data_IF_897597590817
#
_entry.id   IF_897597590817
#
_cell.length_a   1.000
_cell.length_b   1.000
_cell.length_c   1.000
_cell.angle_alpha   90.00
_cell.angle_beta   90.00
_cell.angle_gamma   90.00
#
_symmetry.space_group_name_H-M   'P 1'
#
loop_
_entity.id
_entity.type
_entity.pdbx_description
1 polymer ?
#
# COMPACT_ATOMS: atom_id res chain seq x y z
N UNK A 1 22.88 -16.55 -68.45
CA UNK A 1 21.80 -17.31 -67.33
C UNK A 1 22.23 -17.91 -66.67
N UNK A 2 22.62 -17.05 -65.16
CA UNK A 2 23.29 -17.89 -64.29
C UNK A 2 22.17 -18.10 -62.96
N UNK A 3 21.32 -19.32 -62.66
CA UNK A 3 20.49 -20.10 -61.87
C UNK A 3 21.25 -19.51 -60.52
N UNK A 4 20.71 -19.17 -60.03
CA UNK A 4 20.59 -18.61 -58.45
C UNK A 4 19.54 -19.54 -57.49
N UNK A 5 21.03 -20.44 -56.88
CA UNK A 5 20.16 -21.62 -56.18
C UNK A 5 19.71 -21.05 -55.09
N UNK A 6 18.33 -21.21 -54.19
CA UNK A 6 18.12 -20.66 -52.83
C UNK A 6 18.27 -21.97 -51.81
N UNK A 7 18.70 -21.64 -50.97
CA UNK A 7 19.08 -22.15 -50.11
C UNK A 7 17.86 -22.63 -49.49
N UNK A 8 17.79 -23.59 -48.48
CA UNK A 8 16.41 -24.13 -47.38
C UNK A 8 16.28 -23.54 -46.55
N UNK A 9 15.57 -22.91 -45.81
CA UNK A 9 15.18 -22.37 -44.39
C UNK A 9 15.32 -23.72 -43.38
N UNK A 10 16.34 -23.65 -42.65
CA UNK A 10 16.29 -24.66 -41.73
C UNK A 10 15.36 -24.81 -40.69
N UNK A 11 14.77 -25.86 -40.57
CA UNK A 11 13.53 -26.33 -39.70
C UNK A 11 13.93 -26.95 -38.64
N UNK A 12 14.99 -26.69 -38.19
CA UNK A 12 15.33 -27.57 -36.88
C UNK A 12 15.06 -26.43 -35.90
N UNK A 13 15.34 -25.13 -36.03
CA UNK A 13 15.04 -24.38 -34.45
C UNK A 13 13.48 -24.15 -34.00
N UNK A 14 12.59 -24.68 -35.01
CA UNK A 14 10.77 -24.50 -34.61
C UNK A 14 10.70 -25.72 -33.83
N UNK A 15 11.15 -27.26 -33.79
CA UNK A 15 11.28 -28.17 -32.79
C UNK A 15 12.02 -28.02 -31.69
N UNK A 16 12.97 -26.81 -31.39
CA UNK A 16 13.04 -27.07 -29.91
C UNK A 16 11.88 -25.87 -29.09
N UNK A 17 11.44 -25.03 -29.65
CA UNK A 17 10.50 -24.57 -28.76
C UNK A 17 8.97 -25.20 -28.75
N UNK A 18 8.86 -26.31 -29.70
CA UNK A 18 7.50 -26.93 -29.99
C UNK A 18 7.76 -28.24 -28.22
N UNK A 19 9.13 -28.71 -28.80
CA UNK A 19 10.04 -29.37 -27.76
C UNK A 19 10.22 -29.08 -26.10
N UNK A 20 10.35 -27.73 -25.75
CA UNK A 20 10.13 -26.85 -24.78
C UNK A 20 9.09 -26.59 -24.03
N UNK A 21 7.74 -26.03 -24.89
CA UNK A 21 6.44 -26.40 -24.68
C UNK A 21 6.42 -28.26 -23.70
N UNK A 22 6.20 -28.71 -24.99
CA UNK A 22 6.12 -29.93 -24.63
C UNK A 22 6.44 -30.61 -23.38
N UNK A 23 7.57 -30.13 -23.04
CA UNK A 23 8.44 -30.38 -21.91
C UNK A 23 7.84 -29.81 -20.12
N UNK A 24 7.42 -28.65 -20.68
CA UNK A 24 6.31 -27.85 -19.68
C UNK A 24 5.37 -28.42 -19.32
N UNK A 25 4.51 -29.00 -20.61
CA UNK A 25 2.80 -29.40 -20.20
C UNK A 25 3.02 -30.62 -19.83
N UNK A 26 4.30 -31.78 -19.67
CA UNK A 26 4.73 -32.99 -19.75
C UNK A 26 4.98 -33.02 -17.92
N UNK A 27 5.76 -31.81 -17.50
CA UNK A 27 6.46 -31.62 -16.01
C UNK A 27 5.45 -31.67 -15.16
N UNK A 28 4.08 -30.57 -15.74
CA UNK A 28 2.54 -30.75 -14.92
C UNK A 28 1.73 -31.51 -14.88
N UNK A 29 2.10 -32.82 -15.41
CA UNK A 29 1.34 -33.97 -15.57
C UNK A 29 2.18 -34.68 -14.66
N UNK A 30 3.09 -34.71 -14.32
CA UNK A 30 4.22 -35.49 -13.53
C UNK A 30 4.13 -35.29 -11.90
N UNK A 31 4.27 -33.59 -11.88
CA UNK A 31 3.87 -32.84 -10.72
C UNK A 31 2.93 -33.72 -9.71
N UNK A 32 1.35 -33.82 -11.03
CA UNK A 32 0.26 -33.72 -10.29
C UNK A 32 0.12 -35.15 -8.83
N UNK A 33 1.21 -36.25 -9.52
CA UNK A 33 0.78 -37.69 -8.82
C UNK A 33 1.73 -38.16 -7.85
N UNK A 34 3.01 -37.33 -7.26
CA UNK A 34 3.46 -37.61 -6.11
C UNK A 34 4.05 -37.10 -4.72
N UNK A 35 3.23 -37.22 -4.09
CA UNK A 35 3.63 -36.07 -2.68
C UNK A 35 5.33 -37.20 -2.10
N UNK A 36 6.11 -36.37 -2.28
CA UNK A 36 7.30 -36.90 -1.46
C UNK A 36 8.80 -36.57 -2.13
N UNK A 37 9.57 -35.75 -1.51
CA UNK A 37 10.75 -35.60 -1.67
C UNK A 37 11.07 -34.04 -2.74
N UNK A 38 11.47 -33.01 -2.26
CA UNK A 38 13.37 -33.24 -1.92
C UNK A 38 13.31 -31.91 -1.25
N UNK A 39 13.52 -32.43 -0.33
CA UNK A 39 14.64 -30.99 0.70
C UNK A 39 16.04 -31.13 -0.08
N UNK A 40 16.95 -30.55 -0.24
CA UNK A 40 18.39 -30.80 -0.41
C UNK A 40 18.85 -29.40 -1.64
N UNK A 41 18.86 -28.43 -0.73
CA UNK A 41 19.41 -27.39 -1.03
C UNK A 41 21.36 -27.56 -1.31
N UNK A 42 21.07 -27.28 -2.45
CA UNK A 42 22.43 -27.20 -2.77
C UNK A 42 23.18 -25.70 -3.31
N UNK A 43 23.27 -25.10 -1.77
CA UNK A 43 24.19 -23.32 -2.43
C UNK A 43 25.22 -23.07 -3.43
N UNK A 44 24.76 -22.57 -4.66
CA UNK A 44 25.34 -21.92 -5.23
C UNK A 44 25.44 -20.35 -5.26
N UNK A 45 26.94 -20.14 -5.19
CA UNK A 45 26.72 -18.19 -4.95
C UNK A 45 26.53 -18.01 -6.79
N UNK A 46 25.57 -17.09 -7.06
CA UNK A 46 25.14 -16.70 -8.24
C UNK A 46 24.86 -14.94 -7.59
N UNK A 47 25.38 -14.36 -7.08
CA UNK A 47 25.41 -13.33 -6.73
C UNK A 47 26.36 -12.37 -7.73
N UNK A 48 25.65 -12.10 -8.84
CA UNK A 48 26.08 -11.26 -10.33
C UNK A 48 25.47 -11.13 -11.03
N UNK A 49 24.60 -12.18 -11.42
CA UNK A 49 23.60 -12.03 -13.03
C UNK A 49 22.24 -11.64 -12.66
N UNK A 50 21.68 -11.22 -11.51
CA UNK A 50 20.31 -11.38 -11.18
C UNK A 50 20.23 -9.42 -12.16
N UNK A 51 21.06 -8.55 -11.46
CA UNK A 51 20.90 -7.00 -11.81
C UNK A 51 21.09 -7.30 -12.98
N UNK A 52 21.46 -7.58 -14.15
CA UNK A 52 21.26 -7.67 -15.57
C UNK A 52 20.08 -8.20 -16.23
N UNK A 53 19.63 -9.29 -15.39
CA UNK A 53 18.47 -10.07 -15.88
C UNK A 53 16.86 -8.92 -15.06
N UNK A 54 17.41 -8.31 -14.61
CA UNK A 54 16.15 -7.34 -13.92
C UNK A 54 15.62 -6.69 -15.18
N UNK A 55 17.15 -5.99 -15.89
CA UNK A 55 17.47 -4.48 -16.82
C UNK A 55 16.68 -5.41 -18.00
N UNK A 56 17.34 -6.68 -18.24
CA UNK A 56 16.65 -7.08 -19.79
C UNK A 56 15.75 -7.24 -19.93
N UNK A 57 14.46 -7.99 -18.67
CA UNK A 57 13.22 -8.22 -18.57
C UNK A 57 12.19 -6.79 -18.36
N UNK A 58 12.64 -5.64 -17.83
CA UNK A 58 11.94 -4.17 -17.67
C UNK A 58 11.96 -3.91 -19.02
N UNK A 59 13.06 -3.75 -19.76
CA UNK A 59 13.08 -3.37 -21.14
C UNK A 59 12.17 -4.51 -22.13
N UNK A 60 11.82 -5.69 -21.75
CA UNK A 60 11.20 -6.46 -22.73
C UNK A 60 9.42 -6.40 -22.16
N UNK A 61 9.14 -5.92 -21.08
CA UNK A 61 7.39 -5.40 -20.67
C UNK A 61 7.56 -3.92 -21.20
N UNK A 62 8.21 -2.90 -21.17
CA UNK A 62 8.03 -2.16 -21.77
C UNK A 62 7.76 -2.51 -23.22
N UNK A 63 8.44 -3.38 -23.90
CA UNK A 63 8.57 -3.58 -25.60
C UNK A 63 7.27 -4.17 -25.66
N UNK A 64 6.79 -5.03 -25.05
CA UNK A 64 4.76 -5.62 -24.96
C UNK A 64 4.04 -4.72 -24.85
N UNK A 65 4.31 -3.65 -24.22
CA UNK A 65 3.08 -2.54 -24.32
C UNK A 65 3.18 -1.89 -25.49
N UNK A 66 4.19 -1.59 -25.99
CA UNK A 66 4.40 -0.97 -26.80
C UNK A 66 3.90 -1.67 -28.76
N UNK A 67 4.17 -2.76 -28.17
CA UNK A 67 3.87 -3.60 -29.38
C UNK A 67 1.96 -3.51 -29.84
N UNK A 68 1.02 -3.92 -28.29
CA UNK A 68 -0.32 -3.69 -28.10
C UNK A 68 -0.78 -2.69 -28.53
N UNK A 69 0.13 -1.19 -28.23
CA UNK A 69 -0.03 -0.34 -28.97
C UNK A 69 -0.05 -0.42 -30.34
N UNK A 70 1.32 -0.43 -31.34
CA UNK A 70 1.52 -0.62 -32.36
C UNK A 70 -0.06 -1.24 -33.05
N UNK A 71 -0.27 -2.81 -32.86
CA UNK A 71 -0.89 -3.37 -33.35
C UNK A 71 -2.96 -3.06 -33.38
N UNK A 72 -2.78 -2.03 -32.77
CA UNK A 72 -4.15 -0.72 -32.82
C UNK A 72 -4.11 0.04 -33.97
N UNK A 73 -2.57 -0.03 -34.64
CA UNK A 73 -2.13 1.22 -35.45
C UNK A 73 -1.92 1.19 -37.02
N UNK A 74 -2.37 -0.46 -37.42
CA UNK A 74 -2.75 -1.03 -38.68
C UNK A 74 -3.58 -0.59 -39.39
N UNK A 75 -3.96 0.67 -39.49
CA UNK A 75 -4.54 1.68 -40.57
C UNK A 75 -4.15 2.77 -40.41
N UNK A 76 -3.35 3.32 -41.58
CA UNK A 76 -2.89 4.75 -41.92
C UNK A 76 -1.23 5.23 -41.52
N UNK A 77 -0.28 4.11 -41.95
CA UNK A 77 0.75 5.44 -42.59
C UNK A 77 0.78 6.79 -43.43
N UNK A 78 1.34 7.74 -43.22
CA UNK A 78 2.89 8.54 -42.91
C UNK A 78 2.84 9.87 -43.07
N UNK A 79 3.16 10.00 -41.67
CA UNK A 79 4.36 11.40 -42.08
C UNK A 79 4.83 11.78 -40.64
N UNK A 80 6.36 11.52 -41.21
CA UNK A 80 7.32 12.29 -40.55
C UNK A 80 7.32 14.04 -39.19
N UNK A 81 7.93 13.82 -38.12
CA UNK A 81 9.17 13.69 -37.91
C UNK A 81 9.72 14.57 -36.02
N UNK A 82 10.88 14.21 -35.82
CA UNK A 82 11.65 14.85 -34.93
C UNK A 82 11.53 15.42 -33.48
N UNK A 83 11.64 14.76 -32.44
CA UNK A 83 12.60 15.43 -31.78
C UNK A 83 12.31 16.59 -31.17
N UNK A 84 12.85 16.71 -29.34
CA UNK A 84 13.35 17.05 -28.33
C UNK A 84 13.68 16.77 -27.27
N UNK A 85 15.00 16.52 -26.81
CA UNK A 85 15.82 16.19 -25.22
C UNK A 85 15.73 17.92 -24.68
N UNK A 86 15.15 18.05 -23.36
CA UNK A 86 16.25 19.13 -22.62
C UNK A 86 16.71 18.48 -21.04
N UNK A 87 17.06 18.95 -21.07
CA UNK A 87 18.46 18.70 -19.45
C UNK A 87 18.01 19.57 -18.57
N UNK A 88 18.50 18.94 -17.38
CA UNK A 88 18.97 20.03 -16.36
C UNK A 88 17.49 20.24 -15.27
N UNK A 89 18.18 20.64 -13.83
CA UNK A 89 19.28 20.12 -12.91
C UNK A 89 18.10 20.52 -11.63
N UNK A 90 19.12 19.86 -10.42
CA UNK A 90 18.65 20.22 -9.02
C UNK A 90 18.95 21.30 -8.44
N UNK A 91 18.13 20.74 -6.70
CA UNK A 91 18.38 21.85 -5.55
C UNK A 91 17.95 20.85 -4.60
N UNK A 92 19.30 20.86 -3.75
CA UNK A 92 19.91 20.37 -2.69
C UNK A 92 19.64 21.28 -1.60
N UNK A 93 18.64 21.06 -0.46
CA UNK A 93 19.35 21.60 0.84
C UNK A 93 19.13 21.25 2.13
N UNK A 94 20.33 21.12 3.20
CA UNK A 94 20.81 20.53 4.43
C UNK A 94 19.97 21.84 4.92
N UNK A 95 19.76 21.69 6.65
CA UNK A 95 20.26 20.72 7.75
C UNK A 95 19.42 20.71 9.12
N UNK A 96 20.33 19.99 10.16
CA UNK A 96 19.64 20.50 11.86
C UNK A 96 18.28 20.25 12.21
N UNK A 97 18.47 20.02 13.42
CA UNK A 97 19.12 19.31 14.34
C UNK A 97 18.25 19.08 15.84
N UNK A 98 18.45 18.11 16.74
CA UNK A 98 18.94 17.89 18.59
C UNK A 98 17.73 18.19 18.72
N UNK A 99 16.94 17.09 19.66
CA UNK A 99 17.81 16.24 20.88
C UNK A 99 17.04 15.31 21.73
N UNK A 100 17.95 14.69 22.61
CA UNK A 100 17.82 14.38 24.14
C UNK A 100 16.19 13.96 24.59
N UNK A 101 16.07 12.56 25.59
CA UNK A 101 16.88 12.25 26.44
C UNK A 101 16.42 10.96 26.77
N UNK A 102 16.95 9.43 27.28
CA UNK A 102 16.70 8.75 27.79
C UNK A 102 16.13 9.21 29.90
N UNK A 103 15.57 8.18 30.21
CA UNK A 103 16.22 8.03 31.67
C UNK A 103 15.13 7.47 32.34
N UNK A 104 15.64 5.47 33.09
CA UNK A 104 15.34 4.37 33.71
C UNK A 104 14.50 5.19 35.30
N UNK A 105 13.98 4.48 35.87
CA UNK A 105 14.29 4.35 37.78
C UNK A 105 13.40 3.66 38.15
N UNK A 106 14.10 2.14 38.40
CA UNK A 106 12.80 1.22 39.65
C UNK A 106 13.00 1.58 41.02
N UNK A 107 12.51 0.93 41.74
CA UNK A 107 13.08 0.69 43.24
C UNK A 107 11.39 0.76 44.03
N UNK A 108 11.08 -0.29 45.04
CA UNK A 108 11.86 -1.65 45.45
C UNK A 108 10.74 -2.39 46.06
N UNK A 109 10.81 -3.88 46.13
CA UNK A 109 10.05 -3.90 47.74
C UNK A 109 11.01 -3.20 49.42
N UNK A 110 9.57 -3.72 50.77
CA UNK A 110 10.06 -3.61 51.80
C UNK A 110 8.69 -4.64 52.29
N UNK A 111 9.13 -4.64 53.74
CA UNK A 111 8.59 -6.00 53.83
C UNK A 111 8.03 -5.45 55.60
N UNK A 112 7.35 -7.00 56.10
CA UNK A 112 7.59 -6.95 57.66
C UNK A 112 6.32 -6.48 58.64
N UNK A 113 5.42 -6.98 59.37
CA UNK A 113 5.72 -7.65 60.24
C UNK A 113 4.29 -7.97 61.09
N UNK A 114 4.37 -9.26 61.31
CA UNK A 114 3.46 -9.60 62.29
C UNK A 114 3.74 -9.05 64.34
N UNK A 115 2.21 -8.78 64.72
CA UNK A 115 2.36 -8.96 66.26
C UNK A 115 1.54 -9.39 66.98
N UNK A 116 1.65 -10.35 67.42
CA UNK A 116 0.59 -11.28 68.87
C UNK A 116 1.07 -10.35 70.35
N UNK A 117 -0.39 -9.82 70.99
CA UNK A 117 -0.05 -9.46 72.28
C UNK A 117 -1.77 -9.19 72.52
N UNK A 118 -2.43 -10.12 72.99
CA UNK A 118 -3.48 -9.85 74.02
C UNK A 118 -3.97 -8.43 74.92
N UNK A 119 -4.67 -7.80 74.74
CA UNK A 119 -5.82 -7.37 75.66
C UNK A 119 -7.11 -6.99 75.18
N UNK A 120 -7.81 -7.58 76.34
CA UNK A 120 -9.28 -7.09 75.74
C UNK A 120 -9.69 -5.87 74.63
N UNK A 121 -10.16 -6.57 73.36
CA UNK A 121 -11.16 -5.58 72.62
C UNK A 121 -12.13 -4.74 72.97
N UNK A 122 -11.57 -3.49 74.08
CA UNK A 122 -13.51 -3.09 74.09
C UNK A 122 -13.96 -2.21 72.30
N UNK A 123 -14.57 -3.26 72.22
CA UNK A 123 -15.38 -2.69 70.39
C UNK A 123 -15.52 -1.14 70.35
N UNK A 124 -15.25 -1.04 68.91
CA UNK A 124 -15.95 1.27 69.07
C UNK A 124 -17.16 1.45 69.38
N UNK A 125 -17.84 0.14 68.91
CA UNK A 125 -19.16 0.30 69.60
C UNK A 125 -19.61 0.30 71.13
N UNK A 126 -18.84 -0.07 72.00
CA UNK A 126 -18.74 0.41 73.10
C UNK A 126 -18.24 1.23 73.89
N UNK A 127 -17.17 1.97 72.91
CA UNK A 127 -16.94 3.41 73.27
C UNK A 127 -17.91 4.34 72.67
N UNK A 128 -18.77 4.39 71.95
CA UNK A 128 -19.51 5.26 71.49
C UNK A 128 -21.00 4.98 72.47
N UNK A 129 -20.93 3.93 72.92
CA UNK A 129 -21.98 3.90 74.21
C UNK A 129 -21.63 4.02 75.09
N UNK A 130 -20.62 4.04 76.03
CA UNK A 130 -19.91 4.84 76.66
C UNK A 130 -19.59 6.31 76.66
N UNK A 131 -19.37 6.68 75.70
CA UNK A 131 -19.63 9.10 75.41
C UNK A 131 -20.81 8.91 75.54
N UNK A 132 -22.09 8.30 74.99
CA UNK A 132 -23.47 8.38 75.05
C UNK A 132 -23.79 8.49 76.21
N UNK A 133 -23.49 7.64 77.20
CA UNK A 133 -23.65 7.66 78.77
C UNK A 133 -23.10 8.86 79.82
N UNK A 134 -22.13 9.73 79.27
CA UNK A 134 -21.07 10.94 79.81
C UNK A 134 -22.02 12.08 79.47
N UNK A 135 -21.80 12.68 80.79
CA UNK A 135 -22.41 13.88 80.32
C UNK A 135 -21.59 15.03 79.70
N UNK A 136 -22.57 15.85 79.35
CA UNK A 136 -21.63 16.76 78.03
C UNK A 136 -20.46 17.32 79.15
N UNK A 137 -20.17 17.59 80.00
CA UNK A 137 -19.13 18.38 80.27
C UNK A 137 -18.29 17.40 80.66
N UNK A 138 -18.19 16.32 80.51
CA UNK A 138 -17.23 15.43 80.74
C UNK A 138 -16.56 14.54 79.30
N UNK A 139 -17.58 14.27 78.47
CA UNK A 139 -17.09 14.20 77.18
C UNK A 139 -15.85 15.51 76.69
N UNK A 140 -16.53 17.06 77.30
CA UNK A 140 -16.17 18.20 76.76
C UNK A 140 -14.44 18.05 77.16
N UNK A 141 -14.46 18.07 78.48
CA UNK A 141 -12.96 17.46 79.21
C UNK A 141 -12.31 16.50 78.56
N UNK A 142 -12.81 15.38 78.25
CA UNK A 142 -12.42 14.15 77.36
C UNK A 142 -12.18 14.73 76.20
N UNK A 143 -12.47 15.72 75.56
CA UNK A 143 -11.91 16.04 73.79
C UNK A 143 -10.62 17.02 73.97
N UNK A 144 -10.80 17.82 75.28
CA UNK A 144 -9.90 18.65 75.93
C UNK A 144 -8.49 17.90 76.64
N UNK A 145 -8.79 17.29 77.03
CA UNK A 145 -7.39 15.98 77.16
C UNK A 145 -6.75 14.93 75.83
N UNK A 146 -7.64 14.63 75.38
CA UNK A 146 -7.22 13.52 74.09
C UNK A 146 -6.64 14.73 72.83
N UNK A 147 -7.83 15.73 72.69
CA UNK A 147 -7.54 16.76 71.57
C UNK A 147 -8.59 16.46 70.47
N UNK A 148 -9.32 17.40 70.12
CA UNK A 148 -9.81 17.36 69.00
C UNK A 148 -9.88 16.60 68.22
N UNK A 149 -8.59 16.68 67.17
CA UNK A 149 -8.66 15.70 66.25
C UNK A 149 -8.52 14.17 66.71
N UNK A 150 -8.08 13.55 67.49
CA UNK A 150 -8.41 12.47 67.81
C UNK A 150 -9.32 12.23 68.40
N UNK A 151 -10.25 12.72 68.97
CA UNK A 151 -11.59 12.51 69.98
C UNK A 151 -12.30 12.28 68.00
N UNK A 152 -12.24 13.22 67.30
CA UNK A 152 -12.69 13.49 65.94
C UNK A 152 -12.75 12.17 65.12
N UNK A 153 -11.49 11.44 65.58
CA UNK A 153 -11.43 10.21 64.57
C UNK A 153 -11.84 9.20 65.04
N UNK A 154 -11.85 9.47 66.71
CA UNK A 154 -12.41 7.85 67.15
C UNK A 154 -14.07 8.23 67.20
N UNK A 155 -14.39 8.82 67.09
CA UNK A 155 -15.63 9.75 67.16
C UNK A 155 -16.14 8.98 65.00
N UNK A 156 -15.74 9.60 64.84
CA UNK A 156 -16.20 10.36 62.83
C UNK A 156 -15.92 9.13 62.17
N UNK A 157 -14.94 8.29 62.99
CA UNK A 157 -14.03 7.51 61.02
C UNK A 157 -15.13 6.67 60.99
N UNK A 158 -15.74 6.43 60.46
CA UNK A 158 -17.02 5.41 60.04
C UNK A 158 -16.61 5.14 58.69
N UNK A 159 -15.12 4.30 58.80
CA UNK A 159 -14.81 3.39 57.47
C UNK A 159 -14.58 4.05 56.20
N UNK A 160 -14.11 5.39 55.90
CA UNK A 160 -13.71 5.50 55.02
C UNK A 160 -12.60 6.56 55.01
N UNK A 161 -11.45 5.15 54.54
CA UNK A 161 -9.95 6.14 54.27
C UNK A 161 -10.26 7.20 53.14
N UNK A 162 -10.87 8.35 53.18
CA UNK A 162 -10.61 9.40 52.17
C UNK A 162 -9.34 10.12 52.97
N UNK A 163 -8.32 9.88 52.24
CA UNK A 163 -7.00 10.55 51.75
C UNK A 163 -7.59 12.10 51.28
N UNK A 164 -7.20 13.17 51.83
CA UNK A 164 -7.33 14.49 51.45
C UNK A 164 -7.67 14.70 50.15
N UNK A 165 -8.09 14.46 49.87
CA UNK A 165 -8.29 15.04 47.65
C UNK A 165 -8.40 16.03 47.49
N UNK A 166 -6.81 16.50 47.18
CA UNK A 166 -5.94 17.79 46.81
C UNK A 166 -6.48 17.88 45.41
N UNK A 167 -7.78 18.72 45.29
CA UNK A 167 -8.02 19.10 44.10
C UNK A 167 -9.74 18.70 43.53
N UNK A 168 -10.70 18.33 44.72
CA UNK A 168 -12.00 18.00 44.10
C UNK A 168 -12.68 19.38 44.55
N UNK A 169 -12.81 20.26 43.40
CA UNK A 169 -13.64 21.43 43.63
C UNK A 169 -15.11 21.49 44.35
N UNK A 170 -15.01 21.70 45.32
CA UNK A 170 -16.13 21.78 46.33
C UNK A 170 -17.39 21.78 45.15
N UNK A 171 -18.53 20.71 45.57
CA UNK A 171 -19.62 21.40 44.78
C UNK A 171 -20.05 22.08 45.70
N UNK A 172 -21.27 23.00 45.29
CA UNK A 172 -22.20 23.78 45.94
C UNK A 172 -23.37 22.84 46.13
N UNK A 173 -24.07 22.97 47.11
CA UNK A 173 -25.18 22.72 47.41
C UNK A 173 -26.59 22.59 46.67
N UNK A 174 -26.62 23.53 45.70
CA UNK A 174 -27.25 24.30 45.62
C UNK A 174 -26.91 25.47 44.30
N UNK A 175 -27.24 25.57 43.21
CA UNK A 175 -27.14 26.91 42.22
C UNK A 175 -26.86 28.03 42.47
N UNK A 176 -27.99 28.35 43.58
CA UNK A 176 -28.12 29.86 44.34
C UNK A 176 -27.30 29.91 45.43
N UNK A 177 -26.33 29.06 46.53
CA UNK A 177 -25.57 28.58 47.31
C UNK A 177 -24.37 29.29 47.33
N UNK A 178 -23.53 30.92 48.09
CA UNK A 178 -22.22 31.16 47.95
C UNK A 178 -21.63 29.96 47.89
N UNK A 179 -19.88 30.01 46.92
CA UNK A 179 -19.17 29.16 47.58
C UNK A 179 -18.10 29.99 48.26
N UNK A 180 -17.73 28.81 49.25
CA UNK A 180 -16.86 29.47 50.46
C UNK A 180 -15.08 29.42 49.58
N UNK A 181 -14.44 30.03 49.16
CA UNK A 181 -12.99 29.83 48.63
C UNK A 181 -11.83 30.43 49.29
N UNK A 182 -10.85 29.98 49.37
CA UNK A 182 -9.87 30.39 50.43
C UNK A 182 -8.92 31.74 50.27
N UNK A 183 -9.13 32.79 51.13
CA UNK A 183 -8.31 34.36 50.98
C UNK A 183 -6.99 33.66 50.34
N UNK A 184 -5.82 32.94 50.87
CA UNK A 184 -5.16 32.73 50.18
C UNK A 184 -4.61 32.12 49.09
N UNK A 185 -5.43 31.36 47.58
CA UNK A 185 -5.62 31.46 46.72
C UNK A 185 -5.56 32.63 46.15
N UNK A 186 -4.33 32.82 45.28
CA UNK A 186 -4.01 33.82 44.73
C UNK A 186 -5.22 33.56 43.22
N UNK A 187 -5.32 34.96 43.03
CA UNK A 187 -6.41 35.35 41.41
C UNK A 187 -5.43 35.08 40.49
N UNK A 188 -5.78 34.06 38.97
CA UNK A 188 -4.61 34.26 38.01
C UNK A 188 -4.62 35.18 37.13
N UNK A 189 -3.73 35.67 37.15
CA UNK A 189 -3.25 36.91 36.62
C UNK A 189 -3.67 36.63 34.66
N UNK A 190 -3.47 35.86 34.18
CA UNK A 190 -3.53 35.41 32.79
C UNK A 190 -5.39 35.16 32.60
N UNK A 191 -6.15 35.44 32.41
CA UNK A 191 -6.99 35.35 31.63
C UNK A 191 -7.63 33.72 30.64
N UNK A 192 -7.96 32.89 31.04
CA UNK A 192 -8.25 31.32 30.38
C UNK A 192 -9.08 31.62 29.11
N UNK A 193 -8.34 31.92 27.83
CA UNK A 193 -8.93 32.19 26.61
C UNK A 193 -8.88 30.76 26.43
N UNK A 194 -10.42 30.71 26.28
CA UNK A 194 -10.99 29.50 25.95
C UNK A 194 -10.87 29.30 24.18
N UNK A 195 -10.11 28.79 23.88
CA UNK A 195 -10.42 28.37 22.34
C UNK A 195 -12.11 27.77 21.86
N UNK A 196 -12.50 28.54 21.19
CA UNK A 196 -14.09 28.12 20.48
C UNK A 196 -13.19 27.44 18.98
N UNK A 197 -13.74 26.48 18.99
CA UNK A 197 -14.11 25.88 17.59
C UNK A 197 -14.60 26.13 16.95
N UNK A 198 -13.73 26.82 15.71
CA UNK A 198 -14.68 27.73 14.80
C UNK A 198 -14.42 26.79 13.62
N UNK A 199 -16.07 26.68 13.23
CA UNK A 199 -16.25 26.08 12.26
C UNK A 199 -15.72 26.43 10.58
N UNK A 200 -14.49 26.14 10.44
CA UNK A 200 -14.08 26.11 8.71
C UNK A 200 -14.92 25.28 7.93
N UNK A 201 -15.61 26.00 7.14
CA UNK A 201 -16.08 25.76 6.11
C UNK A 201 -14.62 24.77 5.14
N UNK A 202 -15.19 23.44 4.92
CA UNK A 202 -13.67 22.42 4.30
C UNK A 202 -14.43 22.32 3.35
N UNK A 203 -13.93 22.17 1.88
CA UNK A 203 -13.68 21.61 0.32
C UNK A 203 -13.40 19.94 0.55
N UNK A 204 -13.88 19.60 0.66
CA UNK A 204 -14.01 17.74 0.09
C UNK A 204 -12.58 17.21 -0.56
N UNK A 205 -12.84 18.49 -1.82
CA UNK A 205 -11.48 17.86 -2.80
C UNK A 205 -9.99 18.57 -1.91
N UNK A 206 -10.24 19.39 -1.25
CA UNK A 206 -8.68 20.34 -0.88
C UNK A 206 -8.31 20.14 0.48
N UNK A 207 -9.55 18.90 0.99
CA UNK A 207 -9.42 18.99 2.57
C UNK A 207 -8.43 17.63 3.45
N UNK A 208 -7.33 17.81 4.02
CA UNK A 208 -6.63 17.06 3.85
C UNK A 208 -7.37 16.01 5.15
N UNK A 209 -8.13 15.94 5.49
CA UNK A 209 -8.75 14.83 6.11
C UNK A 209 -10.16 13.93 5.44
N UNK A 210 -10.19 14.62 3.86
CA UNK A 210 -11.06 13.79 3.04
C UNK A 210 -9.91 12.26 2.26
N UNK A 211 -9.12 11.85 2.62
CA UNK A 211 -8.39 10.80 2.38
C UNK A 211 -7.70 11.11 1.03
N UNK A 212 -6.84 9.96 0.75
CA UNK A 212 -6.44 9.61 -0.86
C UNK A 212 -7.27 8.96 -1.75
N UNK A 213 -6.69 9.29 -2.98
CA UNK A 213 -7.12 8.74 -3.98
C UNK A 213 -7.80 7.29 -3.93
N UNK A 214 -8.44 6.37 -3.94
CA UNK A 214 -8.81 5.26 -4.69
C UNK A 214 -9.13 4.39 -5.50
N UNK A 215 -8.63 4.32 -6.62
CA UNK A 215 -8.71 3.57 -7.91
C UNK A 215 -10.15 2.36 -7.88
N UNK A 216 -10.22 1.70 -7.32
CA UNK A 216 -11.41 0.98 -7.05
C UNK A 216 -12.82 1.40 -6.44
N UNK A 217 -12.33 2.63 -5.53
CA UNK A 217 -13.93 2.82 -5.45
C UNK A 217 -14.36 3.92 -6.72
N UNK A 218 -13.51 4.98 -7.04
CA UNK A 218 -13.36 5.82 -8.02
C UNK A 218 -14.29 5.09 -9.35
N UNK A 219 -13.46 3.83 -9.61
CA UNK A 219 -14.46 3.40 -10.84
C UNK A 219 -16.01 2.41 -10.37
N UNK A 220 -15.81 2.40 -9.27
CA UNK A 220 -16.81 1.85 -8.65
C UNK A 220 -18.59 3.16 -8.75
N UNK A 221 -17.66 4.04 -8.12
CA UNK A 221 -18.52 5.58 -7.97
C UNK A 221 -19.11 5.98 -9.30
N UNK A 222 -18.02 5.86 -10.20
CA UNK A 222 -18.06 7.15 -11.10
C UNK A 222 -17.95 6.29 -12.56
N UNK A 223 -18.74 4.68 -12.33
CA UNK A 223 -18.41 4.00 -13.58
C UNK A 223 -19.01 4.65 -14.73
N UNK A 224 -20.33 5.55 -14.64
CA UNK A 224 -20.85 5.97 -15.70
C UNK A 224 -19.81 7.41 -16.53
N UNK A 225 -19.21 7.41 -16.30
CA UNK A 225 -17.89 8.72 -16.51
C UNK A 225 -17.37 7.62 -18.24
N UNK A 226 -17.31 6.47 -17.91
CA UNK A 226 -16.77 5.17 -19.01
C UNK A 226 -18.26 5.94 -20.29
N UNK A 227 -19.59 5.46 -19.77
CA UNK A 227 -20.79 6.01 -21.26
C UNK A 227 -20.37 7.02 -21.58
N UNK A 228 -20.05 8.16 -20.88
CA UNK A 228 -20.10 9.29 -21.65
C UNK A 228 -18.36 9.50 -22.19
N UNK A 229 -17.54 9.03 -22.00
CA UNK A 229 -16.22 9.26 -23.13
C UNK A 229 -17.07 8.32 -23.84
N UNK A 230 -17.19 6.96 -24.18
CA UNK A 230 -18.33 6.69 -25.49
C UNK A 230 -18.63 7.07 -26.13
N UNK A 231 -19.87 7.85 -25.69
CA UNK A 231 -20.82 8.83 -26.31
C UNK A 231 -20.36 9.90 -26.90
N UNK A 232 -18.95 10.70 -25.98
CA UNK A 232 -18.00 11.51 -26.58
C UNK A 232 -17.19 10.93 -27.77
N UNK A 233 -16.72 9.92 -27.71
CA UNK A 233 -15.60 9.35 -28.73
C UNK A 233 -16.63 9.10 -29.93
N UNK A 234 -18.32 8.73 -30.26
CA UNK A 234 -18.84 8.64 -31.24
C UNK A 234 -19.17 9.90 -31.76
N UNK A 235 -19.63 11.18 -31.04
CA UNK A 235 -19.35 12.28 -31.47
C UNK A 235 -18.35 12.55 -32.39
N UNK A 236 -17.27 12.73 -31.74
CA UNK A 236 -15.97 13.21 -32.17
C UNK A 236 -16.04 11.93 -34.02
N UNK A 237 -16.02 10.83 -33.76
CA UNK A 237 -15.95 9.83 -34.99
C UNK A 237 -17.19 10.77 -36.25
N UNK A 238 -17.63 11.18 -35.57
CA UNK A 238 -19.50 11.83 -36.27
C UNK A 238 -18.64 13.11 -36.77
N UNK A 239 -17.87 13.87 -35.88
CA UNK A 239 -17.39 14.86 -36.76
C UNK A 239 -15.89 14.90 -37.52
N UNK A 240 -15.81 13.78 -37.37
CA UNK A 240 -14.95 13.36 -38.10
C UNK A 240 -15.16 13.10 -39.63
N UNK A 241 -15.97 12.45 -39.64
CA UNK A 241 -16.58 12.27 -41.22
C UNK A 241 -17.28 13.35 -41.40
N UNK A 242 -18.02 14.00 -41.21
CA UNK A 242 -18.56 15.76 -41.56
C UNK A 242 -17.52 16.71 -42.02
N UNK A 243 -16.11 16.86 -41.32
CA UNK A 243 -15.05 17.64 -41.73
C UNK A 243 -15.08 17.66 -43.04
N UNK A 244 -15.04 18.40 -43.70
CA UNK A 244 -14.07 18.62 -44.89
C UNK A 244 -12.67 19.56 -44.72
N UNK A 245 -12.29 20.21 -43.70
CA UNK A 245 -10.95 20.74 -43.18
C UNK A 245 -9.93 19.71 -43.19
N UNK A 246 -8.75 19.45 -43.96
CA UNK A 246 -8.04 18.66 -43.44
C UNK A 246 -6.88 19.02 -41.97
N UNK A 247 -6.78 20.49 -41.70
CA UNK A 247 -6.32 19.78 -40.02
C UNK A 247 -7.06 19.53 -39.16
N UNK A 248 -8.43 20.54 -39.44
CA UNK A 248 -9.43 20.00 -38.28
C UNK A 248 -9.70 18.52 -39.03
N UNK A 249 -9.19 17.56 -39.63
CA UNK A 249 -9.80 16.32 -39.74
C UNK A 249 -8.07 15.32 -38.87
N UNK A 250 -7.11 15.97 -39.14
CA UNK A 250 -5.70 14.90 -38.21
C UNK A 250 -6.16 15.82 -36.81
N UNK A 251 -6.20 16.64 -36.16
CA UNK A 251 -6.98 17.34 -35.20
C UNK A 251 -7.92 16.16 -34.63
N UNK A 252 -9.23 15.90 -35.34
CA UNK A 252 -10.20 14.82 -34.76
C UNK A 252 -9.07 13.53 -34.35
N UNK A 253 -9.07 13.27 -35.63
CA UNK A 253 -7.97 11.74 -35.53
C UNK A 253 -7.18 11.74 -34.27
N UNK A 254 -6.49 12.39 -34.35
CA UNK A 254 -5.50 12.41 -33.26
C UNK A 254 -6.35 12.18 -31.76
N UNK A 255 -7.01 13.32 -32.00
CA UNK A 255 -7.91 13.27 -30.32
C UNK A 255 -8.50 11.69 -30.43
N UNK A 256 -9.08 11.16 -31.43
CA UNK A 256 -9.97 9.70 -31.74
C UNK A 256 -9.22 8.50 -31.07
N UNK A 257 -7.51 9.22 -31.64
CA UNK A 257 -6.51 7.81 -31.59
C UNK A 257 -5.75 7.98 -29.92
N UNK A 258 -6.37 9.35 -29.55
CA UNK A 258 -5.59 9.35 -27.41
C UNK A 258 -6.88 8.82 -27.14
N UNK A 259 -8.06 9.14 -27.36
CA UNK A 259 -9.32 8.32 -26.56
C UNK A 259 -9.13 7.09 -26.80
N UNK A 260 -9.14 6.36 -27.61
CA UNK A 260 -8.89 4.30 -27.78
C UNK A 260 -7.83 4.15 -27.31
N UNK A 261 -6.44 4.58 -27.12
CA UNK A 261 -5.61 4.05 -26.46
C UNK A 261 -5.76 4.51 -24.70
N UNK A 262 -6.22 5.61 -24.21
CA UNK A 262 -6.47 5.62 -22.88
C UNK A 262 -7.79 4.76 -22.26
N UNK A 263 -8.52 4.30 -23.61
CA UNK A 263 -9.49 3.17 -23.09
C UNK A 263 -8.75 1.70 -23.03
N UNK A 264 -8.19 1.82 -24.10
CA UNK A 264 -7.12 0.03 -24.06
C UNK A 264 -6.23 0.10 -23.00
N UNK A 265 -5.35 1.26 -22.50
CA UNK A 265 -4.82 1.50 -21.31
C UNK A 265 -5.61 0.75 -20.24
N UNK A 266 -6.84 1.63 -19.77
CA UNK A 266 -7.65 1.24 -18.38
C UNK A 266 -8.04 0.02 -18.92
N UNK A 267 -8.59 -0.62 -20.04
CA UNK A 267 -8.83 -2.30 -20.11
C UNK A 267 -8.11 -3.05 -19.38
N UNK A 268 -6.86 -2.79 -19.84
CA UNK A 268 -5.35 -3.37 -19.65
C UNK A 268 -5.36 -3.92 -18.31
N UNK A 269 -5.27 -2.50 -17.41
CA UNK A 269 -4.90 -2.34 -16.14
C UNK A 269 -5.96 -3.00 -15.12
N UNK A 270 -7.70 -2.92 -15.77
CA UNK A 270 -8.86 -3.65 -15.32
C UNK A 270 -8.52 -5.24 -15.52
N UNK A 271 -8.43 -6.06 -16.59
CA UNK A 271 -7.97 -7.21 -16.67
C UNK A 271 -6.61 -7.65 -15.98
N UNK A 272 -5.64 -7.01 -15.83
CA UNK A 272 -4.83 -7.26 -14.73
C UNK A 272 -5.15 -7.51 -12.90
N UNK A 273 -5.77 -6.15 -12.62
CA UNK A 273 -6.38 -6.13 -11.80
C UNK A 273 -7.16 -7.11 -11.24
N UNK A 274 -8.12 -7.51 -12.74
CA UNK A 274 -9.46 -8.61 -12.09
C UNK A 274 -8.75 -10.23 -11.78
N UNK A 275 -7.33 -10.27 -12.80
CA UNK A 275 -6.78 -11.67 -12.85
C UNK A 275 -5.79 -11.50 -11.27
N UNK A 276 -5.48 -10.43 -10.59
CA UNK A 276 -4.81 -10.55 -9.02
C UNK A 276 -5.83 -10.78 -8.61
N UNK A 277 -6.97 -10.14 -8.08
CA UNK A 277 -8.44 -10.15 -7.53
C UNK A 277 -8.65 -11.52 -7.69
N UNK A 278 -8.85 -12.63 -8.91
CA UNK A 278 -9.12 -13.72 -8.79
C UNK A 278 -8.61 -15.06 -8.15
N UNK A 279 -7.08 -14.66 -8.26
CA UNK A 279 -6.03 -15.45 -7.98
C UNK A 279 -6.11 -15.17 -6.50
N UNK A 280 -6.28 -13.91 -5.78
CA UNK A 280 -6.29 -13.37 -3.71
C UNK A 280 -7.62 -14.86 -3.85
N UNK A 281 -8.92 -14.55 -4.35
CA UNK A 281 -9.92 -15.17 -4.03
C UNK A 281 -9.59 -16.73 -3.80
N UNK A 282 -9.06 -16.97 -5.46
CA UNK A 282 -8.43 -18.97 -5.42
C UNK A 282 -7.50 -19.16 -4.26
N UNK A 283 -6.50 -18.51 -3.77
CA UNK A 283 -5.53 -18.35 -2.22
C UNK A 283 -7.01 -18.79 -1.14
N UNK A 284 -7.89 -17.26 -1.13
CA UNK A 284 -8.66 -17.61 0.14
C UNK A 284 -9.60 -19.04 0.19
N UNK A 285 -9.93 -19.47 -1.08
CA UNK A 285 -10.46 -20.64 -1.19
C UNK A 285 -9.92 -22.05 -0.84
N UNK A 286 -8.70 -22.21 -0.62
CA UNK A 286 -8.01 -22.92 -0.81
C UNK A 286 -7.69 -22.88 1.08
N UNK A 287 -7.33 -21.72 1.48
CA UNK A 287 -7.66 -21.52 2.69
C UNK A 287 -8.07 -21.81 3.74
N UNK A 288 -9.84 -21.42 3.25
CA UNK A 288 -10.87 -21.81 4.44
C UNK A 288 -11.17 -23.49 3.51
N UNK A 289 -10.71 -24.22 2.48
CA UNK A 289 -10.21 -25.51 2.43
C UNK A 289 -9.21 -25.96 4.00
N UNK A 290 -8.37 -25.29 4.26
CA UNK A 290 -7.27 -26.04 5.06
C UNK A 290 -6.27 -26.08 4.20
N UNK A 291 -6.06 -25.62 2.97
CA UNK A 291 -4.80 -25.98 1.80
C UNK A 291 -3.68 -24.94 2.92
N UNK A 292 -3.05 -25.42 2.06
CA UNK A 292 -1.62 -24.42 2.52
C UNK A 292 -1.88 -23.03 1.30
N UNK A 293 -1.27 -21.99 1.71
CA UNK A 293 -1.15 -20.86 0.73
C UNK A 293 -0.32 -21.30 -0.47
N UNK A 294 -0.56 -20.90 -1.73
CA UNK A 294 0.50 -21.09 -2.89
C UNK A 294 1.06 -19.59 -3.27
N UNK A 295 2.02 -19.27 -2.92
CA UNK A 295 3.06 -17.94 -2.93
C UNK A 295 3.72 -18.55 -4.08
N UNK A 296 2.85 -17.93 -5.64
CA UNK A 296 3.51 -17.54 -6.92
C UNK A 296 5.16 -17.08 -6.53
N UNK A 297 6.44 -17.23 -7.43
CA UNK A 297 7.42 -16.57 -7.61
C UNK A 297 7.31 -15.62 -8.74
N UNK A 298 7.84 -14.30 -8.59
CA UNK A 298 7.60 -13.57 -9.85
C UNK A 298 7.65 -13.63 -11.37
N UNK A 299 8.77 -14.15 -11.29
CA UNK A 299 9.22 -15.11 -12.70
C UNK A 299 7.89 -16.27 -12.50
N UNK A 300 7.61 -17.36 -11.87
CA UNK A 300 6.49 -18.18 -12.45
C UNK A 300 5.07 -17.05 -12.58
N UNK A 301 4.88 -16.09 -11.88
CA UNK A 301 3.50 -15.31 -12.96
C UNK A 301 4.25 -14.80 -14.07
N UNK A 302 5.37 -14.34 -14.42
CA UNK A 302 5.76 -13.94 -15.79
C UNK A 302 5.19 -14.64 -16.82
N UNK A 303 5.57 -16.21 -16.44
CA UNK A 303 5.31 -17.18 -17.53
C UNK A 303 4.17 -17.69 -17.52
N UNK A 304 3.18 -17.46 -16.61
CA UNK A 304 1.93 -17.56 -16.82
C UNK A 304 1.21 -17.06 -17.25
N UNK A 305 1.37 -15.21 -17.53
CA UNK A 305 1.19 -14.37 -18.08
C UNK A 305 1.70 -14.48 -19.56
N UNK A 306 2.96 -14.82 -19.75
CA UNK A 306 3.23 -15.20 -21.48
C UNK A 306 2.12 -16.53 -21.80
N UNK A 307 2.47 -17.30 -21.03
CA UNK A 307 1.14 -18.66 -21.49
C UNK A 307 -0.26 -17.83 -22.33
N UNK A 308 -0.44 -17.24 -20.99
CA UNK A 308 -2.21 -16.76 -21.72
C UNK A 308 -1.74 -15.97 -22.91
N UNK A 309 -0.54 -15.12 -22.99
CA UNK A 309 -0.92 -14.11 -23.71
C UNK A 309 -0.61 -15.10 -25.41
N UNK A 310 0.42 -15.94 -25.18
CA UNK A 310 0.44 -17.11 -26.38
C UNK A 310 -0.76 -17.80 -26.66
N UNK A 311 -1.71 -18.54 -25.70
CA UNK A 311 -3.20 -18.72 -25.97
C UNK A 311 -4.12 -17.38 -26.71
N UNK A 312 -3.55 -16.74 -25.90
CA UNK A 312 -4.86 -15.37 -27.36
C UNK A 312 -3.87 -14.93 -28.75
N UNK A 313 -2.52 -14.51 -28.66
CA UNK A 313 -2.19 -14.71 -29.92
C UNK A 313 -2.15 -16.01 -30.82
N UNK A 314 -2.40 -16.95 -30.16
CA UNK A 314 -2.91 -18.64 -31.04
C UNK A 314 -4.05 -18.35 -31.50
N UNK A 315 -5.04 -18.05 -30.37
CA UNK A 315 -6.67 -17.67 -30.68
C UNK A 315 -6.85 -16.92 -31.83
N UNK A 316 -6.05 -15.69 -31.73
CA UNK A 316 -6.25 -14.67 -32.69
C UNK A 316 -5.87 -14.72 -34.27
N UNK A 317 -4.62 -16.01 -34.10
CA UNK A 317 -3.98 -16.19 -35.31
C UNK A 317 -3.38 -15.16 -35.42
N UNK A 318 -2.61 -14.21 -34.73
CA UNK A 318 -1.66 -12.94 -34.74
C UNK A 318 -0.27 -14.06 -34.28
N UNK A 319 0.16 -14.93 -33.85
CA UNK A 319 1.25 -15.93 -33.04
C UNK A 319 2.33 -15.92 -33.90
N UNK A 320 2.05 -16.19 -35.45
CA UNK A 320 3.52 -16.45 -36.59
C UNK A 320 3.68 -15.16 -36.84
N UNK A 321 3.12 -14.06 -37.13
CA UNK A 321 3.53 -12.64 -37.02
C UNK A 321 4.58 -12.12 -35.90
N UNK A 322 4.03 -12.48 -34.31
CA UNK A 322 4.54 -11.93 -33.46
C UNK A 322 5.54 -12.43 -33.27
N UNK A 323 5.61 -13.85 -33.12
CA UNK A 323 7.35 -15.03 -33.16
C UNK A 323 7.99 -14.45 -34.73
N UNK A 324 7.67 -14.00 -35.78
CA UNK A 324 8.35 -13.29 -36.73
C UNK A 324 8.78 -12.05 -36.53
N UNK A 325 8.32 -10.96 -35.86
CA UNK A 325 8.45 -9.81 -35.25
C UNK A 325 9.43 -9.91 -34.19
N UNK A 326 9.42 -10.70 -32.90
CA UNK A 326 10.46 -10.87 -32.10
C UNK A 326 11.86 -11.64 -32.49
N UNK A 327 11.83 -12.45 -33.85
CA UNK A 327 13.03 -13.21 -34.10
C UNK A 327 13.58 -12.24 -34.87
N UNK A 328 13.16 -11.22 -35.60
CA UNK A 328 13.75 -10.37 -36.71
C UNK A 328 14.37 -8.91 -35.11
N UNK A 329 13.86 -8.41 -34.34
CA UNK A 329 14.02 -8.08 -33.33
C UNK A 329 15.58 -8.52 -32.50
N UNK A 330 15.09 -9.97 -31.77
CA UNK A 330 16.43 -10.66 -31.77
C UNK A 330 17.65 -10.91 -32.39
N UNK A 331 17.22 -10.73 -33.38
CA UNK A 331 18.68 -11.02 -34.60
C UNK A 331 18.98 -9.72 -34.66
N UNK A 332 18.12 -8.72 -34.46
CA UNK A 332 18.87 -6.95 -34.64
C UNK A 332 19.58 -6.77 -33.44
N UNK A 333 19.33 -7.18 -32.31
CA UNK A 333 20.20 -7.37 -30.93
C UNK A 333 21.29 -8.04 -30.93
N UNK A 334 21.27 -9.28 -31.38
CA UNK A 334 22.45 -10.17 -31.53
C UNK A 334 23.12 -9.75 -32.27
N UNK A 335 22.84 -8.80 -33.61
CA UNK A 335 24.06 -8.40 -34.47
C UNK A 335 24.59 -7.10 -33.66
N UNK A 336 24.00 -6.44 -32.76
CA UNK A 336 24.79 -5.84 -32.24
C UNK A 336 26.02 -6.01 -31.08
N UNK A 337 25.50 -7.11 -30.30
CA UNK A 337 26.44 -7.94 -29.77
C UNK A 337 27.67 -8.28 -30.23
N UNK A 338 27.74 -8.93 -31.74
CA UNK A 338 28.64 -9.10 -32.69
C UNK A 338 29.71 -8.36 -33.20
N UNK A 339 30.91 -8.26 -33.34
CA UNK A 339 31.27 -7.25 -33.46
C UNK A 339 31.34 -7.11 -34.76
N UNK A 340 31.52 -5.54 -35.59
CA UNK A 340 31.18 -5.30 -36.77
C UNK A 340 31.78 -5.68 -37.94
N UNK A 341 31.01 -6.68 -38.48
CA UNK A 341 31.61 -7.34 -39.76
C UNK A 341 32.42 -6.38 -40.72
N UNK A 342 33.95 -6.38 -40.56
CA UNK A 342 34.38 -5.87 -41.50
C UNK A 342 33.96 -6.13 -42.99
N UNK A 343 33.64 -4.90 -43.73
CA UNK A 343 33.12 -5.25 -45.01
C UNK A 343 34.73 -5.18 -45.80
N UNK A 344 35.32 -6.44 -46.15
CA UNK A 344 36.35 -6.49 -47.14
C UNK A 344 36.24 -6.26 -48.29
N UNK A 345 36.59 -4.50 -48.27
CA UNK A 345 36.54 -4.19 -49.98
C UNK A 345 37.02 -5.12 -50.79
N UNK A 346 37.08 -6.54 -51.42
CA UNK A 346 37.37 -6.64 -52.74
C UNK A 346 37.43 -5.93 -53.63
N UNK A 347 38.42 -5.59 -53.55
CA UNK A 347 38.28 -4.57 -55.49
C UNK A 347 37.48 -5.74 -56.56
N UNK A 348 36.53 -5.44 -57.02
CA UNK A 348 35.36 -5.66 -57.99
C UNK A 348 36.24 -5.81 -58.87
N UNK A 349 36.81 -7.13 -59.38
CA UNK A 349 37.93 -7.15 -60.50
C UNK A 349 36.76 -6.46 -61.75
N UNK A 350 37.60 -5.71 -62.86
CA UNK A 350 36.84 -5.10 -63.74
C UNK A 350 37.32 -6.60 -64.75
N UNK A 351 36.88 -7.43 -65.53
CA UNK A 351 36.28 -8.42 -66.24
C UNK A 351 35.71 -8.18 -67.54
#
# INVERSE_FOLDING_TARGET
MKKKQKRPASSDEDSDVERNFALFTEKRKTEADDPREQMKGEESEEEGEELEEEGEESEQEEEEEQEESEEGEEREEDEEDQGLKKHEEEAESEQEGEGSSEEEAGSEEEDEVEDEGGNELRTREDVQKELSHMSFEDVLKLQNKVGTKVYNKVKHDSGSGSEPSTSGKRKRLNKNRPMEVSAKRPVSFLRQVVSVKKSTLRDPRFDDLSGEYKADIFEKTYGFINDIKHREKEVIKKKLNKSKSQRKKEELQFLVKRMENQERARLSREQQRNKELEFKRKQRQRANEGQAPLYLKNSERKKLQLLEKYEDLKKSGKLENFLSKKRKRNATKDRKKLPPQQHTNAPRGFH
#
